data_IF_814395934186
#
_entry.id   IF_814395934186
#
_cell.length_a   1.000
_cell.length_b   1.000
_cell.length_c   1.000
_cell.angle_alpha   90.00
_cell.angle_beta   90.00
_cell.angle_gamma   90.00
#
_symmetry.space_group_name_H-M   'P 1'
#
loop_
_entity.id
_entity.type
_entity.pdbx_description
1 polymer ?
#
# COMPACT_ATOMS: atom_id res chain seq x y z
N UNK A 1 9.00 -53.21 61.30
CA UNK A 1 7.50 -52.58 61.89
C UNK A 1 7.97 -51.60 61.86
N UNK A 2 8.15 -50.50 60.98
CA UNK A 2 7.70 -48.72 61.52
C UNK A 2 7.91 -47.99 60.19
N UNK A 3 7.50 -47.49 59.73
CA UNK A 3 6.90 -46.49 58.29
C UNK A 3 7.77 -45.29 58.87
N UNK A 4 8.58 -44.39 57.77
CA UNK A 4 8.14 -42.98 57.43
C UNK A 4 8.49 -42.64 56.85
N UNK A 5 6.70 -41.80 56.44
CA UNK A 5 6.73 -41.65 54.82
C UNK A 5 7.15 -40.23 55.35
N UNK A 6 7.20 -38.88 54.11
CA UNK A 6 7.68 -38.17 53.93
C UNK A 6 7.95 -37.76 52.36
N UNK A 7 6.64 -37.80 51.68
CA UNK A 7 7.37 -36.84 50.18
C UNK A 7 7.30 -35.24 50.41
N UNK A 8 7.78 -34.51 49.63
CA UNK A 8 7.68 -33.16 49.45
C UNK A 8 7.65 -33.02 47.89
N UNK A 9 6.49 -33.21 47.31
CA UNK A 9 6.40 -32.98 46.17
C UNK A 9 6.48 -30.97 45.71
N UNK A 10 7.60 -31.35 44.74
CA UNK A 10 7.81 -29.55 44.13
C UNK A 10 6.94 -29.26 43.00
N UNK A 11 5.76 -28.88 43.01
CA UNK A 11 5.18 -28.54 42.10
C UNK A 11 5.80 -27.32 42.11
N UNK A 12 6.79 -27.05 40.84
CA UNK A 12 6.57 -26.34 40.12
C UNK A 12 5.49 -25.77 39.24
N UNK A 13 5.32 -24.56 39.32
CA UNK A 13 3.82 -24.41 38.12
C UNK A 13 4.08 -24.01 36.79
N UNK A 14 4.03 -25.02 36.22
CA UNK A 14 3.44 -25.12 34.54
C UNK A 14 2.60 -24.39 34.07
N UNK A 15 1.82 -23.59 34.41
CA UNK A 15 1.08 -22.67 33.94
C UNK A 15 1.84 -21.52 33.11
N UNK A 16 2.53 -20.56 33.95
CA UNK A 16 3.47 -19.73 33.16
C UNK A 16 4.10 -19.88 32.46
N UNK A 17 4.42 -21.22 31.98
CA UNK A 17 5.19 -21.48 30.57
C UNK A 17 4.42 -21.81 29.30
N UNK A 18 3.06 -22.25 29.32
CA UNK A 18 1.96 -22.64 28.46
C UNK A 18 1.08 -20.94 28.37
N UNK A 19 0.94 -19.70 29.19
CA UNK A 19 0.75 -18.80 28.87
C UNK A 19 1.94 -17.82 27.80
N UNK A 20 3.09 -18.10 27.89
CA UNK A 20 4.12 -17.28 27.52
C UNK A 20 4.67 -17.88 25.82
N UNK A 21 4.05 -19.07 25.87
CA UNK A 21 4.47 -19.45 24.70
C UNK A 21 3.09 -19.36 23.56
N UNK A 22 2.33 -18.89 24.20
CA UNK A 22 0.38 -18.46 23.92
C UNK A 22 0.52 -17.54 23.32
N UNK A 23 1.21 -16.42 23.80
CA UNK A 23 1.48 -15.21 23.77
C UNK A 23 2.67 -15.14 22.78
N UNK A 24 3.47 -15.79 22.55
CA UNK A 24 4.95 -15.71 21.81
C UNK A 24 3.83 -16.41 20.30
N UNK A 25 3.73 -17.28 20.36
CA UNK A 25 2.78 -18.07 18.92
C UNK A 25 1.58 -16.57 18.29
N UNK A 26 0.99 -15.85 19.21
CA UNK A 26 0.33 -14.80 18.87
C UNK A 26 1.32 -13.92 18.18
N UNK A 27 2.15 -13.63 18.50
CA UNK A 27 3.12 -11.94 17.96
C UNK A 27 3.69 -13.00 16.80
N UNK A 28 3.75 -13.74 16.64
CA UNK A 28 4.59 -14.49 15.06
C UNK A 28 3.45 -14.50 14.24
N UNK A 29 2.06 -14.83 15.01
CA UNK A 29 0.97 -14.94 13.54
C UNK A 29 0.68 -13.34 13.27
N UNK A 30 0.56 -12.15 14.21
CA UNK A 30 0.71 -10.72 13.43
C UNK A 30 1.44 -10.67 13.04
N UNK A 31 3.00 -10.86 13.13
CA UNK A 31 4.25 -10.51 12.46
C UNK A 31 3.58 -10.79 10.55
N UNK A 32 3.35 -12.18 10.57
CA UNK A 32 2.58 -13.28 9.51
C UNK A 32 1.66 -12.19 8.86
N UNK A 33 1.10 -11.79 9.74
CA UNK A 33 -0.57 -11.23 8.63
C UNK A 33 0.06 -9.69 8.66
N UNK A 34 1.02 -8.83 9.18
CA UNK A 34 1.60 -7.87 8.56
C UNK A 34 2.52 -7.96 7.25
N UNK A 35 2.98 -8.85 7.25
CA UNK A 35 3.69 -9.27 5.87
C UNK A 35 2.72 -9.75 4.82
N UNK A 36 1.77 -10.74 4.88
CA UNK A 36 0.55 -10.74 4.47
C UNK A 36 -0.21 -9.69 3.81
N UNK A 37 -0.54 -8.90 4.39
CA UNK A 37 -1.00 -7.26 4.11
C UNK A 37 -0.56 -6.60 3.58
N UNK A 38 1.02 -6.55 3.41
CA UNK A 38 1.79 -5.70 2.93
C UNK A 38 2.11 -6.50 1.39
N UNK A 39 2.34 -7.79 1.05
CA UNK A 39 2.84 -8.41 -0.11
C UNK A 39 1.67 -9.15 -0.93
N UNK A 40 -0.04 -9.21 -0.56
CA UNK A 40 -0.54 -9.77 -1.01
C UNK A 40 -0.92 -8.98 -2.51
N UNK A 41 -1.40 -9.63 -3.37
CA UNK A 41 -0.84 -9.22 -4.95
C UNK A 41 -1.95 -8.69 -5.56
N UNK A 42 -3.12 -8.83 -4.26
CA UNK A 42 -4.47 -8.63 -5.22
C UNK A 42 -5.14 -7.52 -4.45
N UNK A 43 -4.66 -7.54 -3.16
CA UNK A 43 -5.90 -6.10 -2.41
C UNK A 43 -4.32 -5.36 -1.30
N UNK A 44 -3.11 -6.27 -1.29
CA UNK A 44 -1.79 -5.44 -0.58
C UNK A 44 -1.67 -4.36 -0.31
N UNK A 45 -0.99 -3.53 0.34
CA UNK A 45 -0.62 -1.83 0.19
C UNK A 45 0.39 -2.34 -0.84
N UNK A 46 1.22 -2.84 -0.98
CA UNK A 46 2.17 -3.14 -2.14
C UNK A 46 1.90 -2.64 -3.48
N UNK A 47 0.72 -3.62 -3.79
CA UNK A 47 0.27 -3.34 -4.74
C UNK A 47 -0.33 -2.34 -5.03
N UNK A 48 -1.50 -2.09 -3.91
CA UNK A 48 -2.37 -0.86 -4.43
C UNK A 48 -1.49 0.33 -4.84
N UNK A 49 -0.20 0.79 -3.67
CA UNK A 49 0.78 1.63 -3.85
C UNK A 49 1.29 1.77 -6.03
N UNK A 50 1.98 0.26 -5.78
CA UNK A 50 2.30 0.29 -7.74
C UNK A 50 1.11 0.61 -8.65
N UNK A 51 0.16 0.05 -8.43
CA UNK A 51 -1.33 0.48 -9.76
C UNK A 51 -1.21 2.21 -9.17
N UNK A 52 -1.67 2.93 -8.00
CA UNK A 52 -1.53 3.95 -8.09
C UNK A 52 -0.26 5.05 -8.47
N UNK A 53 1.17 4.15 -8.79
CA UNK A 53 2.19 5.11 -9.42
C UNK A 53 1.83 4.33 -10.76
N UNK A 54 1.61 3.29 -11.32
CA UNK A 54 1.06 3.10 -12.59
C UNK A 54 0.05 3.83 -13.13
N UNK A 55 -1.08 4.55 -12.63
CA UNK A 55 -1.91 5.23 -12.96
C UNK A 55 -1.30 6.55 -13.08
N UNK A 56 -0.96 7.07 -12.18
CA UNK A 56 -0.40 8.87 -12.05
C UNK A 56 0.53 8.90 -13.51
N UNK A 57 1.50 7.73 -13.32
CA UNK A 57 2.46 7.42 -14.70
C UNK A 57 1.98 8.05 -16.06
N UNK A 58 0.75 6.95 -16.47
CA UNK A 58 -0.10 6.91 -17.56
C UNK A 58 -0.84 8.31 -17.17
N UNK A 59 -1.53 8.88 -16.59
CA UNK A 59 -2.44 9.89 -16.53
C UNK A 59 -1.40 11.30 -16.62
N UNK A 60 0.17 11.25 -16.22
CA UNK A 60 0.63 12.08 -16.56
C UNK A 60 1.18 12.50 -18.27
N UNK A 61 1.53 10.96 -18.51
CA UNK A 61 1.75 10.71 -19.74
C UNK A 61 0.65 11.39 -20.87
N UNK A 62 -0.56 11.01 -20.61
CA UNK A 62 -2.00 11.20 -21.17
C UNK A 62 -1.79 13.04 -21.35
N UNK A 63 -1.54 13.71 -19.95
CA UNK A 63 -1.82 15.07 -20.44
C UNK A 63 -0.78 15.96 -21.10
N UNK A 64 0.64 14.92 -21.06
CA UNK A 64 1.49 15.33 -21.81
C UNK A 64 1.38 15.15 -23.35
N UNK A 65 0.93 14.28 -23.92
CA UNK A 65 -0.05 13.73 -24.91
C UNK A 65 -0.56 15.19 -25.89
N UNK A 66 -1.27 15.66 -24.77
CA UNK A 66 -2.65 16.63 -24.73
C UNK A 66 -1.98 17.49 -25.19
N UNK A 67 -0.92 18.80 -24.40
CA UNK A 67 0.10 19.62 -24.07
C UNK A 67 0.78 19.63 -25.65
N UNK A 68 1.35 18.38 -26.16
CA UNK A 68 1.85 18.34 -27.61
C UNK A 68 1.47 18.84 -28.69
N UNK A 69 -0.12 17.96 -28.82
CA UNK A 69 -1.14 17.83 -29.78
C UNK A 69 -1.62 19.47 -30.26
N UNK A 70 -1.85 20.00 -28.69
CA UNK A 70 -2.13 21.55 -28.62
C UNK A 70 -1.21 22.58 -29.31
N UNK A 71 0.11 22.28 -28.78
CA UNK A 71 1.34 23.19 -29.49
C UNK A 71 1.75 22.88 -30.40
N UNK A 72 1.10 21.80 -31.36
CA UNK A 72 1.65 21.62 -32.77
C UNK A 72 0.44 22.27 -33.71
N UNK A 73 -1.24 22.24 -33.01
CA UNK A 73 -1.99 22.83 -33.58
C UNK A 73 -1.72 24.37 -33.32
N UNK A 74 -1.68 24.90 -32.59
CA UNK A 74 -1.33 26.25 -32.43
C UNK A 74 -0.19 26.85 -33.14
N UNK A 75 0.80 25.97 -33.70
CA UNK A 75 1.58 26.82 -34.59
C UNK A 75 1.53 26.48 -36.06
N UNK A 76 0.42 25.28 -36.48
CA UNK A 76 -0.31 25.20 -37.32
C UNK A 76 -1.32 26.07 -37.90
N UNK A 77 -2.23 26.21 -37.38
CA UNK A 77 -2.89 27.35 -37.09
C UNK A 77 -3.60 27.76 -35.94
N UNK A 78 -2.83 29.18 -36.29
CA UNK A 78 -2.95 29.61 -34.99
C UNK A 78 -4.44 30.47 -34.44
N UNK A 79 -4.98 30.61 -35.40
CA UNK A 79 -6.61 31.36 -35.03
C UNK A 79 -7.60 30.06 -35.11
N UNK A 80 -7.06 28.69 -35.26
CA UNK A 80 -7.81 27.30 -34.69
C UNK A 80 -8.44 27.17 -33.37
N UNK A 81 -9.75 26.65 -33.04
CA UNK A 81 -10.05 26.63 -32.22
C UNK A 81 -9.83 25.38 -31.30
N UNK A 82 -8.93 25.31 -30.21
CA UNK A 82 -8.43 23.91 -29.34
C UNK A 82 -8.38 22.80 -29.47
N UNK A 83 -7.91 21.83 -28.92
CA UNK A 83 -7.16 20.67 -29.15
C UNK A 83 -8.11 19.77 -30.14
N UNK A 84 -7.64 19.28 -30.89
CA UNK A 84 -8.09 17.83 -31.92
C UNK A 84 -8.54 16.52 -30.82
N UNK A 85 -8.34 16.79 -29.22
CA UNK A 85 -8.69 15.70 -28.36
C UNK A 85 -10.24 15.69 -28.08
N UNK A 86 -11.00 14.14 -28.22
CA UNK A 86 -12.17 14.44 -27.47
C UNK A 86 -11.91 14.53 -26.48
N UNK A 87 -13.20 15.75 -25.99
CA UNK A 87 -12.99 16.41 -24.73
C UNK A 87 -13.93 15.23 -23.74
N UNK A 88 -14.86 14.95 -24.25
CA UNK A 88 -15.81 13.70 -22.96
C UNK A 88 -14.73 13.07 -23.00
N UNK A 89 -13.96 11.83 -23.48
CA UNK A 89 -13.09 10.93 -23.56
C UNK A 89 -12.17 11.42 -22.34
N UNK A 90 -11.41 12.74 -22.32
CA UNK A 90 -10.34 13.29 -21.43
C UNK A 90 -10.87 13.12 -19.89
N UNK A 91 -12.05 13.85 -19.93
CA UNK A 91 -13.00 13.97 -18.89
C UNK A 91 -13.12 12.77 -18.27
N UNK A 92 -13.58 11.39 -19.11
CA UNK A 92 -13.88 10.77 -18.23
C UNK A 92 -12.58 9.72 -17.90
N UNK A 93 -11.40 9.76 -18.51
CA UNK A 93 -9.93 9.34 -17.83
C UNK A 93 -9.75 10.12 -16.80
N UNK A 94 -9.86 11.99 -16.93
CA UNK A 94 -9.34 12.68 -15.63
C UNK A 94 -10.21 12.33 -14.10
N UNK A 95 -11.33 12.32 -14.76
CA UNK A 95 -12.73 11.71 -13.29
C UNK A 95 -11.79 10.41 -13.20
N UNK A 96 -11.97 9.25 -13.76
CA UNK A 96 -11.19 8.00 -13.17
C UNK A 96 -10.07 8.04 -12.68
N UNK A 97 -8.95 8.81 -12.84
CA UNK A 97 -7.72 8.81 -12.15
C UNK A 97 -8.04 9.91 -11.05
N UNK A 98 -8.69 10.81 -10.87
CA UNK A 98 -9.21 11.43 -9.99
C UNK A 98 -9.84 10.55 -8.71
N UNK A 99 -10.48 9.98 -9.01
CA UNK A 99 -11.05 8.69 -8.55
C UNK A 99 -10.74 7.38 -7.82
N UNK A 100 -9.99 7.32 -8.76
CA UNK A 100 -8.81 5.75 -8.43
C UNK A 100 -7.60 6.62 -7.15
N UNK A 101 -7.17 7.62 -7.17
CA UNK A 101 -5.90 8.20 -6.67
C UNK A 101 -6.95 8.46 -5.27
N UNK A 102 -7.73 9.30 -5.27
CA UNK A 102 -8.53 9.22 -3.73
C UNK A 102 -9.34 8.19 -3.16
N UNK A 103 -9.79 7.63 -3.72
CA UNK A 103 -10.12 6.14 -3.48
C UNK A 103 -8.81 5.66 -2.79
N UNK A 104 -7.73 5.26 -3.67
CA UNK A 104 -6.56 4.57 -3.04
C UNK A 104 -5.91 4.95 -1.88
N UNK A 105 -5.95 6.55 -1.40
CA UNK A 105 -5.14 6.50 -0.81
C UNK A 105 -6.25 6.68 0.67
N UNK A 106 -7.70 7.12 0.91
CA UNK A 106 -8.80 6.57 1.74
C UNK A 106 -8.34 4.57 1.58
N UNK A 107 -8.53 4.05 1.13
CA UNK A 107 -8.09 2.32 1.52
C UNK A 107 -6.25 2.29 2.07
N UNK A 108 -5.94 3.21 1.67
CA UNK A 108 -4.24 2.91 2.18
C UNK A 108 -4.03 3.56 3.81
N UNK A 109 -4.78 4.51 3.77
CA UNK A 109 -5.33 5.15 5.77
C UNK A 109 -6.53 4.29 5.98
N UNK A 110 -7.13 3.75 6.16
CA UNK A 110 -7.88 3.14 6.42
C UNK A 110 -8.15 2.54 7.78
N UNK A 111 -8.63 3.02 9.15
CA UNK A 111 -7.88 2.94 10.25
C UNK A 111 -8.48 1.23 10.67
N UNK A 112 -9.63 0.47 9.80
CA UNK A 112 -9.64 -0.72 10.40
C UNK A 112 -8.96 -1.78 11.36
N UNK A 113 -8.64 -2.67 11.44
CA UNK A 113 -8.35 -3.78 12.08
C UNK A 113 -7.75 -4.65 11.29
N UNK A 114 -5.79 -5.43 11.16
CA UNK A 114 -5.70 -5.64 10.34
C UNK A 114 -6.52 -7.36 9.81
N UNK A 115 -7.18 -7.54 10.92
CA UNK A 115 -8.24 -8.81 10.82
C UNK A 115 -9.27 -9.13 11.39
N UNK A 116 -10.07 -9.59 10.88
CA UNK A 116 -11.41 -10.02 11.20
C UNK A 116 -12.59 -9.51 9.93
N UNK A 117 -13.84 -9.82 10.03
CA UNK A 117 -14.91 -9.45 9.46
C UNK A 117 -14.45 -8.21 8.56
N UNK A 118 -14.47 -7.21 9.40
CA UNK A 118 -13.75 -5.89 8.47
C UNK A 118 -12.08 -5.83 8.48
N UNK A 119 -11.61 -6.50 8.57
CA UNK A 119 -10.75 -6.62 8.16
C UNK A 119 -9.93 -5.84 6.98
N UNK A 120 -8.67 -5.04 7.11
CA UNK A 120 -8.35 -4.26 6.07
C UNK A 120 -6.92 -4.06 5.76
N UNK A 121 -6.19 -4.41 4.60
CA UNK A 121 -4.99 -4.03 3.97
C UNK A 121 -4.65 -2.74 4.05
N UNK A 122 -4.23 -1.89 4.79
CA UNK A 122 -3.78 -0.55 5.14
C UNK A 122 -2.48 -0.27 5.71
N UNK A 123 -1.90 0.77 5.50
CA UNK A 123 -0.59 1.25 5.77
C UNK A 123 -1.32 1.32 7.91
N UNK A 124 -1.96 2.58 7.86
CA UNK A 124 -2.19 2.60 9.68
C UNK A 124 -2.84 1.24 10.41
N UNK A 125 -3.72 0.03 9.34
CA UNK A 125 -3.90 -0.90 9.89
C UNK A 125 -2.39 -1.60 10.41
N UNK A 126 -1.66 -1.88 9.89
CA UNK A 126 -0.30 -2.62 9.91
C UNK A 126 0.12 -1.82 11.53
N UNK A 127 0.51 -0.15 10.98
CA UNK A 127 0.99 0.45 11.93
C UNK A 127 0.28 0.47 13.47
N UNK A 128 -0.82 0.44 13.41
CA UNK A 128 -1.95 0.21 14.49
C UNK A 128 -1.71 -0.99 15.45
N UNK A 129 -1.28 -2.52 14.31
CA UNK A 129 -1.13 -3.76 14.96
C UNK A 129 0.30 -3.88 15.69
N UNK A 130 1.12 -2.79 15.39
CA UNK A 130 2.87 -3.33 15.35
C UNK A 130 2.75 -2.50 16.76
N UNK A 131 2.08 -0.82 16.25
CA UNK A 131 2.06 -0.30 18.06
C UNK A 131 1.18 -0.93 19.33
N UNK A 132 0.44 -2.01 18.91
CA UNK A 132 -0.04 -2.92 20.05
C UNK A 132 0.71 -3.54 20.34
N UNK A 133 1.78 -4.45 19.31
CA UNK A 133 2.75 -5.55 19.39
C UNK A 133 4.09 -4.83 20.12
N UNK A 134 4.22 -3.52 20.30
CA UNK A 134 5.49 -3.23 20.77
C UNK A 134 5.98 -3.49 21.90
N UNK A 135 5.16 -3.88 23.17
CA UNK A 135 5.84 -4.02 24.01
C UNK A 135 6.15 -5.68 24.30
N UNK A 136 6.06 -6.34 23.18
CA UNK A 136 7.10 -7.88 23.00
C UNK A 136 7.58 -7.44 21.82
N UNK A 137 7.59 -6.43 20.92
CA UNK A 137 8.32 -6.88 19.87
C UNK A 137 9.77 -6.16 20.48
N UNK A 138 10.86 -6.69 20.84
CA UNK A 138 11.90 -6.39 21.59
C UNK A 138 13.02 -6.59 20.09
N UNK A 139 14.28 -6.30 20.24
CA UNK A 139 15.52 -6.66 19.28
C UNK A 139 15.80 -7.77 18.66
N UNK A 140 15.87 -8.74 19.77
CA UNK A 140 15.94 -10.27 19.25
C UNK A 140 14.46 -11.11 18.63
N UNK A 141 13.52 -10.48 18.74
CA UNK A 141 11.85 -10.76 18.16
C UNK A 141 12.48 -10.39 16.47
N UNK A 142 12.38 -8.98 16.69
CA UNK A 142 12.77 -8.40 15.26
C UNK A 142 13.50 -8.86 14.43
N UNK A 143 15.07 -9.30 15.23
CA UNK A 143 16.14 -9.73 13.88
C UNK A 143 15.75 -11.24 13.89
N UNK A 144 15.09 -12.09 14.75
CA UNK A 144 15.22 -13.25 14.38
C UNK A 144 14.08 -13.82 13.90
N UNK A 145 12.70 -12.96 14.32
CA UNK A 145 11.75 -13.38 13.51
C UNK A 145 10.70 -12.20 12.68
N UNK A 146 11.04 -11.24 12.78
CA UNK A 146 10.59 -10.35 11.80
C UNK A 146 11.37 -10.54 10.60
N UNK A 147 13.03 -10.51 10.61
CA UNK A 147 13.91 -10.23 9.24
C UNK A 147 14.49 -11.75 9.14
N UNK A 148 14.19 -12.60 10.05
CA UNK A 148 14.34 -14.06 9.42
C UNK A 148 16.16 -14.00 9.52
N UNK A 149 16.81 -13.42 10.69
CA UNK A 149 18.00 -13.00 10.27
C UNK A 149 18.81 -13.93 11.86
N UNK A 150 19.88 -14.10 11.82
CA UNK A 150 20.48 -14.44 12.98
C UNK A 150 20.57 -13.56 14.03
N UNK A 151 20.75 -13.66 15.54
CA UNK A 151 20.54 -12.52 16.73
C UNK A 151 22.63 -12.44 16.83
N UNK A 152 22.63 -13.54 16.82
CA UNK A 152 24.23 -13.22 17.61
C UNK A 152 25.41 -13.01 16.34
N UNK A 153 25.92 -11.24 16.14
CA UNK A 153 26.62 -10.97 15.36
C UNK A 153 28.65 -11.63 15.86
N UNK A 154 28.46 -11.96 16.82
CA UNK A 154 29.75 -12.41 17.24
C UNK A 154 30.12 -13.93 16.82
N UNK A 155 29.48 -14.50 17.27
CA UNK A 155 29.44 -16.06 16.15
C UNK A 155 29.09 -16.04 14.71
N UNK A 156 28.44 -15.38 14.32
CA UNK A 156 28.44 -14.78 12.60
C UNK A 156 29.62 -14.74 12.09
N UNK A 157 30.71 -13.14 12.54
CA UNK A 157 31.82 -12.94 12.39
C UNK A 157 32.93 -13.96 12.57
N UNK A 158 32.77 -14.56 14.04
CA UNK A 158 33.94 -15.99 13.62
C UNK A 158 33.39 -16.74 12.70
N UNK A 159 32.39 -17.49 12.47
CA UNK A 159 32.23 -18.00 11.29
C UNK A 159 32.80 -17.97 10.12
N UNK A 160 32.05 -16.25 10.00
CA UNK A 160 32.70 -15.90 8.43
C UNK A 160 34.17 -15.90 8.47
N UNK A 161 34.78 -15.41 9.50
CA UNK A 161 36.06 -15.74 9.86
C UNK A 161 37.19 -16.70 9.57
N UNK A 162 36.39 -17.53 9.94
CA UNK A 162 37.07 -18.97 10.08
C UNK A 162 36.73 -19.75 8.24
N UNK A 163 35.19 -19.16 7.46
CA UNK A 163 35.10 -19.58 6.14
C UNK A 163 36.32 -18.63 5.36
N UNK A 164 36.48 -17.56 5.36
CA UNK A 164 37.38 -16.78 4.94
C UNK A 164 39.01 -17.47 4.82
N UNK A 165 39.38 -17.68 5.79
CA UNK A 165 40.59 -18.76 6.36
C UNK A 165 40.88 -19.95 5.49
N UNK A 166 39.26 -20.62 5.65
CA UNK A 166 39.63 -21.79 4.96
C UNK A 166 39.76 -21.91 3.86
N UNK A 167 39.28 -20.64 2.80
CA UNK A 167 39.42 -20.61 1.50
C UNK A 167 40.60 -20.43 0.46
N UNK A 168 42.06 -20.82 1.42
CA UNK A 168 42.49 -20.54 0.77
C UNK A 168 43.06 -20.20 -0.87
N UNK A 169 43.38 -19.35 -1.37
CA UNK A 169 43.66 -18.94 -2.36
C UNK A 169 42.56 -18.79 -3.41
N UNK A 170 41.12 -18.95 -3.27
CA UNK A 170 40.20 -18.42 -3.97
C UNK A 170 39.73 -17.20 -3.13
N UNK A 171 39.08 -16.19 -4.42
CA UNK A 171 38.18 -15.45 -3.73
C UNK A 171 37.56 -15.12 -3.60
N UNK A 172 36.94 -15.39 -2.58
CA UNK A 172 35.54 -15.42 -1.78
C UNK A 172 34.80 -13.89 -1.94
N UNK A 173 33.94 -13.49 -3.20
CA UNK A 173 33.70 -12.58 -3.93
C UNK A 173 32.95 -11.95 -3.13
N UNK A 174 31.91 -12.89 -2.53
CA UNK A 174 30.42 -12.69 -1.41
C UNK A 174 30.85 -12.90 -0.36
N UNK A 175 31.14 -11.43 0.42
CA UNK A 175 31.24 -12.22 1.56
C UNK A 175 29.67 -12.69 2.25
N UNK A 176 29.97 -13.29 3.44
CA UNK A 176 28.35 -14.28 3.94
C UNK A 176 26.97 -13.31 4.24
N UNK A 177 26.14 -13.56 3.19
CA UNK A 177 24.97 -12.72 3.58
C UNK A 177 24.05 -12.60 4.33
N UNK A 178 24.47 -13.91 5.07
CA UNK A 178 23.70 -13.75 6.63
C UNK A 178 24.23 -13.40 7.73
N UNK A 179 25.72 -12.96 7.43
CA UNK A 179 26.32 -11.82 8.29
C UNK A 179 25.93 -10.10 8.26
N UNK A 180 25.68 -10.31 6.87
CA UNK A 180 25.04 -8.49 6.13
C UNK A 180 23.95 -8.09 6.40
N UNK A 181 22.79 -9.21 6.32
CA UNK A 181 21.33 -9.27 6.38
C UNK A 181 21.25 -9.15 8.41
N UNK A 182 22.10 -9.55 8.95
CA UNK A 182 22.24 -9.45 10.23
C UNK A 182 22.98 -8.23 10.74
N UNK A 183 23.92 -8.17 10.09
CA UNK A 183 24.42 -6.57 10.69
C UNK A 183 23.42 -5.09 10.21
N UNK A 184 22.90 -5.45 9.37
CA UNK A 184 21.56 -4.58 8.53
C UNK A 184 20.60 -4.61 9.63
N UNK A 185 20.14 -5.11 10.03
CA UNK A 185 18.96 -5.33 10.68
C UNK A 185 18.79 -5.14 12.18
N UNK A 186 19.79 -5.22 12.43
CA UNK A 186 20.32 -5.16 14.04
C UNK A 186 20.91 -3.23 13.95
N UNK A 187 21.54 -2.89 12.52
CA UNK A 187 21.39 -1.10 12.32
C UNK A 187 20.41 -0.70 12.04
N UNK A 188 19.22 -0.99 11.98
CA UNK A 188 17.62 -0.83 11.22
C UNK A 188 17.21 -0.86 13.03
N UNK A 189 17.01 -1.94 13.55
CA UNK A 189 16.57 -1.84 15.14
C UNK A 189 17.21 -0.62 15.91
N UNK A 190 18.76 -0.39 15.08
CA UNK A 190 19.19 0.66 16.54
C UNK A 190 18.54 2.35 16.10
N UNK A 191 17.73 2.57 14.61
CA UNK A 191 17.38 3.23 14.53
C UNK A 191 15.89 3.63 14.98
N UNK A 192 15.52 2.27 15.00
CA UNK A 192 14.10 2.51 15.70
C UNK A 192 14.37 2.47 17.26
N UNK A 193 15.43 2.10 18.28
CA UNK A 193 15.18 1.91 19.16
C UNK A 193 16.42 3.38 20.10
N UNK A 194 16.56 3.69 18.99
CA UNK A 194 17.72 5.03 19.64
C UNK A 194 18.52 4.53 20.34
N UNK A 195 18.87 3.00 20.62
CA UNK A 195 20.21 2.79 21.01
C UNK A 195 21.45 2.19 20.57
N UNK A 196 22.41 3.04 20.87
CA UNK A 196 23.79 2.98 20.43
C UNK A 196 24.30 1.18 19.98
N UNK A 197 25.35 1.20 19.16
CA UNK A 197 25.44 -0.19 18.96
C UNK A 197 26.29 -1.05 20.14
N UNK A 198 26.88 -0.19 20.89
CA UNK A 198 27.78 -0.70 22.41
C UNK A 198 26.87 -0.96 23.30
N UNK A 199 25.55 -0.68 23.02
CA UNK A 199 24.56 -0.57 24.48
C UNK A 199 23.35 -1.34 24.06
N UNK A 200 23.62 -2.45 22.87
CA UNK A 200 22.35 -2.91 22.56
C UNK A 200 22.07 -4.03 23.62
N UNK A 201 20.69 -4.41 23.69
CA UNK A 201 20.01 -5.43 24.68
C UNK A 201 19.70 -6.43 23.39
N UNK A 202 18.88 -7.72 23.86
CA UNK A 202 17.70 -8.57 23.37
C UNK A 202 16.67 -7.92 23.90
N UNK A 203 16.57 -7.16 25.08
CA UNK A 203 15.41 -6.86 25.32
C UNK A 203 14.82 -5.44 24.56
N UNK A 204 15.96 -4.81 24.25
CA UNK A 204 15.44 -3.44 23.43
C UNK A 204 13.67 -3.10 22.94
N UNK A 205 13.43 -1.91 23.20
CA UNK A 205 12.39 -1.73 22.13
C UNK A 205 12.38 -1.21 21.47
N UNK A 206 11.31 -0.62 20.12
CA UNK A 206 10.99 0.60 19.78
C UNK A 206 10.63 1.38 20.12
N UNK A 207 11.55 2.95 19.95
CA UNK A 207 10.62 4.23 20.71
C UNK A 207 9.48 4.56 19.65
N UNK A 208 8.52 4.41 20.87
CA UNK A 208 7.52 5.21 20.43
C UNK A 208 7.09 6.21 19.68
N UNK A 209 8.13 7.37 19.91
CA UNK A 209 8.23 8.36 19.30
C UNK A 209 8.91 8.24 17.16
N UNK A 210 9.16 6.86 17.12
CA UNK A 210 9.52 6.67 15.67
C UNK A 210 7.84 6.16 15.40
N UNK A 211 7.47 5.62 15.58
CA UNK A 211 6.12 4.83 15.44
C UNK A 211 5.04 5.97 15.32
N UNK A 212 5.25 7.20 16.25
CA UNK A 212 4.19 8.33 16.21
C UNK A 212 4.70 9.51 14.96
N UNK A 213 6.25 9.58 14.81
CA UNK A 213 6.18 9.97 13.64
C UNK A 213 5.97 9.67 12.16
N UNK A 214 5.67 8.44 12.17
CA UNK A 214 4.82 7.45 10.72
C UNK A 214 3.40 7.94 11.39
N UNK A 215 2.96 7.53 11.98
CA UNK A 215 1.65 8.17 12.31
C UNK A 215 1.24 9.59 11.93
N UNK A 216 2.10 10.63 12.26
CA UNK A 216 2.18 11.79 12.11
C UNK A 216 2.00 12.65 10.63
N UNK A 217 3.18 11.62 9.61
CA UNK A 217 2.83 11.73 8.29
C UNK A 217 1.66 10.83 7.58
N UNK A 218 1.30 9.56 8.29
CA UNK A 218 0.28 9.44 7.98
C UNK A 218 -1.47 10.42 8.13
N UNK A 219 -1.35 11.21 9.24
CA UNK A 219 -2.40 12.22 9.33
C UNK A 219 -2.22 13.16 8.41
N UNK A 220 -1.28 13.38 8.12
CA UNK A 220 -1.06 14.79 6.65
C UNK A 220 -1.70 14.15 6.04
N UNK A 221 -2.30 13.28 5.60
CA UNK A 221 -3.02 12.63 4.49
C UNK A 221 -4.91 12.57 4.84
N UNK A 222 -4.90 12.32 5.81
CA UNK A 222 -6.59 12.04 6.08
C UNK A 222 -7.33 13.54 5.62
N UNK A 223 -6.86 14.70 5.61
CA UNK A 223 -7.85 15.42 4.55
C UNK A 223 -8.29 15.02 3.38
N UNK A 224 -7.30 14.08 2.82
CA UNK A 224 -7.50 13.13 1.54
C UNK A 224 -8.42 12.28 1.61
N UNK A 225 -8.42 11.34 2.58
CA UNK A 225 -9.21 10.01 2.99
C UNK A 225 -10.78 11.17 3.00
N UNK A 226 -10.76 12.06 3.65
CA UNK A 226 -11.83 12.54 4.47
C UNK A 226 -12.77 13.14 3.08
N UNK A 227 -12.43 13.94 2.04
CA UNK A 227 -12.72 14.29 1.07
C UNK A 227 -13.55 13.49 0.12
N UNK A 228 -12.22 12.22 -0.07
CA UNK A 228 -13.38 11.11 -1.12
C UNK A 228 -14.21 10.29 -0.53
N UNK A 229 -13.92 10.24 1.18
CA UNK A 229 -15.67 10.04 1.52
C UNK A 229 -16.86 10.53 1.50
N UNK A 230 -16.60 11.95 1.68
CA UNK A 230 -17.78 12.74 1.57
C UNK A 230 -18.21 13.22 -0.02
N UNK A 231 -17.44 13.03 -1.26
CA UNK A 231 -17.56 13.38 -2.22
C UNK A 231 -17.58 11.80 -3.38
N UNK A 232 -16.56 11.37 -2.95
CA UNK A 232 -17.04 10.19 -4.18
C UNK A 232 -17.37 8.51 -3.49
N UNK A 233 -17.21 8.38 -2.34
CA UNK A 233 -17.87 6.99 -1.98
C UNK A 233 -19.11 6.98 -1.44
N UNK A 234 -19.50 8.37 -0.91
CA UNK A 234 -20.75 8.83 -0.54
C UNK A 234 -21.79 9.56 -1.01
N UNK A 235 -22.85 9.49 -1.12
CA UNK A 235 -23.63 10.34 -1.71
C UNK A 235 -23.80 11.43 -0.46
N UNK A 236 -22.71 12.21 0.06
CA UNK A 236 -22.30 12.83 0.81
C UNK A 236 -23.91 14.69 0.49
N UNK A 237 -24.85 14.90 1.42
CA UNK A 237 -25.55 15.84 1.58
C UNK A 237 -24.73 16.78 1.54
N UNK A 238 -25.07 18.46 1.74
CA UNK A 238 -24.71 19.49 1.22
C UNK A 238 -23.73 19.46 3.00
N UNK A 239 -24.31 19.36 3.89
CA UNK A 239 -23.87 19.23 5.20
C UNK A 239 -22.95 18.53 5.35
N UNK A 240 -22.82 17.57 5.18
CA UNK A 240 -21.18 16.12 5.22
C UNK A 240 -19.99 16.67 4.41
N UNK A 241 -20.10 17.63 3.15
CA UNK A 241 -19.46 17.75 2.35
C UNK A 241 -18.64 19.56 2.97
N UNK A 242 -19.34 20.27 3.82
CA UNK A 242 -18.81 21.40 4.72
C UNK A 242 -17.49 21.28 5.27
N UNK A 243 -16.57 22.14 4.34
CA UNK A 243 -14.90 22.19 4.80
C UNK A 243 -14.26 21.01 4.40
N UNK A 244 -15.04 20.27 3.10
CA UNK A 244 -14.31 19.26 3.21
C UNK A 244 -13.63 18.93 1.87
N UNK A 245 -13.83 20.29 1.21
CA UNK A 245 -13.78 20.57 -0.47
C UNK A 245 -11.93 20.45 -0.50
N UNK A 246 -11.70 19.82 -1.52
CA UNK A 246 -10.08 19.73 -1.82
C UNK A 246 -10.06 20.79 -3.31
N UNK A 247 -10.54 21.92 -2.75
CA UNK A 247 -10.42 23.42 -3.72
C UNK A 247 -8.76 23.36 -4.27
N UNK A 248 -8.44 23.91 -5.06
CA UNK A 248 -7.05 23.25 -5.79
C UNK A 248 -6.14 22.37 -5.45
N UNK A 249 -6.81 21.00 -5.06
CA UNK A 249 -6.13 19.33 -5.94
C UNK A 249 -5.62 19.81 -6.94
N UNK A 250 -4.56 19.26 -6.99
CA UNK A 250 -3.99 19.62 -8.75
C UNK A 250 -2.99 18.46 -8.71
N UNK A 251 -2.77 18.13 -9.71
CA UNK A 251 -1.36 17.20 -10.22
C UNK A 251 -0.13 17.36 -9.48
N UNK A 252 0.04 18.33 -8.87
CA UNK A 252 1.33 18.77 -8.25
C UNK A 252 1.08 17.99 -6.36
N UNK A 253 -0.15 18.07 -6.47
CA UNK A 253 -0.25 18.05 -4.91
C UNK A 253 -1.15 16.33 -4.87
N UNK A 254 -1.49 15.63 -6.48
CA UNK A 254 -1.31 14.09 -6.25
C UNK A 254 -0.08 13.30 -6.29
N UNK A 255 0.88 14.12 -6.59
CA UNK A 255 2.26 13.71 -6.40
C UNK A 255 2.80 13.47 -5.07
N UNK A 256 2.41 14.55 -4.53
CA UNK A 256 3.54 14.86 -3.08
C UNK A 256 2.47 13.36 -2.45
N UNK A 257 1.08 13.37 -2.30
CA UNK A 257 0.43 12.36 -1.71
C UNK A 257 1.13 11.06 -2.05
N UNK A 258 1.24 10.88 -3.39
CA UNK A 258 1.95 9.76 -3.98
C UNK A 258 3.09 9.64 -3.32
N UNK A 259 4.20 10.20 -3.51
CA UNK A 259 5.34 10.56 -2.62
C UNK A 259 5.29 10.23 -0.95
N UNK A 260 4.40 10.86 -0.20
CA UNK A 260 4.28 9.93 0.95
C UNK A 260 4.09 8.69 1.46
N UNK A 261 2.77 8.58 0.68
CA UNK A 261 2.45 7.05 0.43
C UNK A 261 3.22 6.20 0.27
N UNK A 262 4.39 6.07 -0.61
CA UNK A 262 5.48 5.25 -0.87
C UNK A 262 6.38 5.66 -0.31
N UNK A 263 7.05 6.63 0.00
CA UNK A 263 7.83 6.66 1.43
C UNK A 263 7.51 6.02 2.56
N UNK A 264 6.24 6.12 3.17
CA UNK A 264 5.71 5.67 4.25
C UNK A 264 5.89 4.26 3.82
N UNK A 265 4.81 3.58 3.01
CA UNK A 265 4.84 2.56 2.30
C UNK A 265 6.01 1.60 2.47
N UNK A 266 7.06 2.27 1.92
CA UNK A 266 8.80 1.40 1.71
C UNK A 266 9.11 1.48 3.68
N UNK A 267 8.63 2.39 4.54
CA UNK A 267 9.32 2.03 5.65
C UNK A 267 8.51 1.32 6.70
N UNK A 268 7.60 1.20 6.13
CA UNK A 268 6.80 0.00 6.87
C UNK A 268 7.30 -1.27 6.34
N UNK A 269 7.39 -1.04 4.64
CA UNK A 269 7.71 -2.80 4.35
C UNK A 269 9.00 -2.74 4.93
N UNK A 270 9.87 -2.10 4.83
CA UNK A 270 11.41 -2.22 5.20
C UNK A 270 11.30 -2.66 6.94
N UNK A 271 10.96 -2.15 7.21
CA UNK A 271 10.92 -2.18 9.20
C UNK A 271 10.15 -3.40 9.65
N UNK A 272 8.74 -3.65 9.05
CA UNK A 272 7.78 -4.34 9.48
C UNK A 272 7.57 -5.69 9.12
N UNK A 273 7.76 -5.65 7.72
CA UNK A 273 7.04 -6.56 7.03
C UNK A 273 8.36 -7.42 6.16
N UNK A 274 9.41 -6.82 6.14
CA UNK A 274 11.09 -7.47 5.26
C UNK A 274 9.98 -7.73 4.08
N UNK A 275 9.41 -6.46 3.41
CA UNK A 275 9.05 -6.75 2.33
C UNK A 275 9.59 -5.74 1.25
N UNK A 276 9.58 -5.82 -0.12
CA UNK A 276 10.37 -5.19 -1.15
C UNK A 276 9.66 -3.85 -1.14
N UNK A 277 10.36 -2.81 -1.87
CA UNK A 277 10.34 -1.53 -1.78
C UNK A 277 9.39 -0.89 -3.17
N UNK A 278 8.62 -0.41 -3.12
CA UNK A 278 7.48 -0.34 -3.83
C UNK A 278 8.22 0.67 -5.00
N UNK A 279 7.97 -0.24 -6.63
CA UNK A 279 8.76 0.57 -7.81
C UNK A 279 7.56 1.27 -8.90
N UNK A 280 7.84 2.13 -9.84
CA UNK A 280 7.10 2.30 -11.04
C UNK A 280 7.10 0.67 -11.76
N UNK A 281 5.92 0.05 -11.98
CA UNK A 281 6.27 -0.98 -13.11
C UNK A 281 7.28 -1.22 -13.79
N UNK A 282 7.77 -2.01 -14.61
CA UNK A 282 8.60 -1.68 -15.51
C UNK A 282 7.63 -2.18 -17.12
N UNK A 283 7.49 -1.74 -17.76
CA UNK A 283 5.99 -2.15 -19.02
C UNK A 283 7.03 -2.77 -19.63
N UNK A 284 6.92 -3.78 -20.15
CA UNK A 284 7.27 -5.00 -20.86
C UNK A 284 7.59 -4.52 -22.79
N UNK A 285 6.68 -3.85 -23.19
CA UNK A 285 6.55 -3.46 -24.56
C UNK A 285 7.13 -1.99 -24.56
N UNK A 286 6.57 -1.19 -25.55
CA UNK A 286 6.53 -0.04 -26.24
C UNK A 286 5.41 0.80 -25.63
N UNK A 287 5.25 1.48 -24.36
CA UNK A 287 4.35 2.17 -24.21
C UNK A 287 3.77 3.69 -24.91
N UNK A 288 4.27 3.68 -25.49
CA UNK A 288 3.98 4.56 -27.31
C UNK A 288 3.47 3.79 -28.26
N UNK A 289 3.41 2.49 -28.26
CA UNK A 289 2.94 1.72 -29.51
C UNK A 289 1.50 2.51 -30.00
N UNK A 290 1.48 2.63 -30.90
CA UNK A 290 0.14 3.00 -31.69
C UNK A 290 -0.39 4.49 -31.44
N UNK A 291 0.56 5.10 -30.88
CA UNK A 291 0.31 6.78 -30.59
C UNK A 291 0.53 7.48 -31.62
N UNK A 292 1.08 7.16 -32.71
CA UNK A 292 0.92 7.94 -34.17
C UNK A 292 0.33 7.37 -35.30
N UNK A 293 -0.68 6.28 -34.88
CA UNK A 293 -1.81 6.36 -35.73
C UNK A 293 -3.31 6.83 -35.33
N UNK A 294 -4.10 6.84 -36.46
CA UNK A 294 -5.50 7.66 -36.53
C UNK A 294 -6.55 6.68 -36.13
N UNK A 295 -6.53 6.92 -34.79
CA UNK A 295 -7.60 5.93 -33.88
C UNK A 295 -8.86 5.93 -34.03
N UNK A 296 -9.44 6.61 -34.82
CA UNK A 296 -11.03 6.61 -36.19
C UNK A 296 -10.91 6.90 -37.24
N UNK A 297 -10.79 6.92 -38.36
CA UNK A 297 -10.55 7.15 -40.13
C UNK A 297 -12.17 8.09 -40.10
N UNK A 298 -12.26 9.22 -40.73
CA UNK A 298 -13.65 9.68 -40.84
C UNK A 298 -14.98 8.98 -41.59
N UNK A 299 -14.23 8.24 -42.29
CA UNK A 299 -15.48 7.29 -42.75
C UNK A 299 -16.52 6.57 -42.22
N UNK A 300 -15.72 6.03 -40.23
CA UNK A 300 -16.17 5.76 -39.57
C UNK A 300 -17.37 6.36 -38.39
N UNK A 301 -17.27 7.64 -38.77
CA UNK A 301 -17.88 8.75 -38.07
C UNK A 301 -19.14 8.59 -37.83
N UNK A 302 -19.99 8.23 -38.97
CA UNK A 302 -21.11 8.06 -38.91
C UNK A 302 -21.85 6.97 -38.45
N UNK A 303 -20.82 6.08 -38.11
CA UNK A 303 -20.96 4.75 -37.22
C UNK A 303 -21.00 5.54 -35.65
N UNK A 304 -20.20 5.94 -35.28
CA UNK A 304 -20.15 6.86 -34.29
C UNK A 304 -21.19 7.33 -33.39
N UNK A 305 -21.84 8.10 -34.37
CA UNK A 305 -23.30 9.04 -34.14
C UNK A 305 -24.29 8.25 -34.06
N UNK A 306 -24.58 6.64 -34.86
CA UNK A 306 -25.61 6.16 -34.96
C UNK A 306 -25.26 5.47 -33.60
N UNK A 307 -24.04 4.46 -32.86
CA UNK A 307 -24.06 4.14 -32.04
C UNK A 307 -24.36 4.90 -30.54
N UNK A 308 -24.21 6.13 -30.50
CA UNK A 308 -24.59 7.22 -29.51
C UNK A 308 -25.80 7.55 -29.20
N UNK A 309 -26.46 7.68 -30.56
CA UNK A 309 -28.19 7.84 -30.86
C UNK A 309 -28.82 6.62 -29.99
N UNK A 310 -28.12 5.50 -30.34
CA UNK A 310 -28.93 4.11 -29.89
C UNK A 310 -28.33 3.87 -28.30
N UNK A 311 -27.35 4.47 -27.91
CA UNK A 311 -27.09 4.60 -26.20
C UNK A 311 -28.63 5.76 -25.67
N UNK A 312 -28.49 6.92 -26.18
CA UNK A 312 -29.44 7.78 -25.76
C UNK A 312 -31.20 7.35 -25.90
N UNK A 313 -31.20 6.38 -27.28
CA UNK A 313 -32.74 6.17 -26.93
C UNK A 313 -32.62 4.72 -25.82
N UNK A 314 -31.90 4.03 -25.27
CA UNK A 314 -31.90 3.01 -24.88
C UNK A 314 -31.53 3.53 -23.16
N UNK A 315 -31.02 4.59 -22.59
CA UNK A 315 -31.24 4.98 -21.72
C UNK A 315 -32.52 5.54 -21.49
N UNK A 316 -32.78 6.49 -22.58
CA UNK A 316 -34.49 7.13 -22.41
C UNK A 316 -35.59 5.99 -21.90
N UNK A 317 -35.18 4.54 -22.75
CA UNK A 317 -36.06 3.95 -22.45
C UNK A 317 -36.44 3.19 -20.76
N UNK A 318 -35.40 3.40 -19.69
CA UNK A 318 -35.10 2.99 -18.66
C UNK A 318 -36.04 3.68 -18.07
N UNK A 319 -37.53 3.94 -17.76
CA UNK A 319 -38.39 4.56 -17.22
C UNK A 319 -39.39 3.74 -16.09
N UNK A 320 -39.71 3.48 -15.01
CA UNK A 320 -40.37 3.37 -13.92
C UNK A 320 -41.91 3.75 -13.74
N UNK A 321 -42.76 3.10 -14.76
CA UNK A 321 -44.34 3.59 -14.74
C UNK A 321 -44.52 3.54 -13.20
N UNK A 322 -45.50 4.51 -12.74
CA UNK A 322 -46.20 4.06 -11.66
C UNK A 322 -47.07 2.52 -11.28
N UNK A 323 -47.38 2.27 -12.64
CA UNK A 323 -48.37 0.75 -12.49
C UNK A 323 -47.30 -0.18 -12.25
N UNK A 324 -45.78 -0.25 -13.02
CA UNK A 324 -44.73 -1.08 -13.04
C UNK A 324 -44.48 -1.25 -11.36
N UNK A 325 -44.77 0.29 -10.63
CA UNK A 325 -44.16 -0.08 -8.95
C UNK A 325 -45.23 -1.10 -8.46
N UNK A 326 -46.64 -0.91 -8.85
CA UNK A 326 -47.74 -1.06 -8.18
C UNK A 326 -48.34 -2.65 -8.53
N UNK A 327 -47.89 -2.92 -9.53
CA UNK A 327 -48.46 -4.59 -10.35
C UNK A 327 -47.55 -5.27 -9.85
N UNK A 328 -46.29 -5.41 -8.78
CA UNK A 328 -45.14 -6.33 -8.20
C UNK A 328 -45.01 -7.78 -8.85
N UNK A 329 -44.93 -7.31 -10.17
CA UNK A 329 -44.84 -8.71 -10.85
C UNK A 329 -43.60 -8.47 -11.91
N UNK A 330 -42.25 -9.04 -12.06
CA UNK A 330 -41.85 -8.67 -13.26
C UNK A 330 -42.42 -9.54 -14.82
N UNK A 331 -42.62 -8.49 -15.54
CA UNK A 331 -42.39 -8.82 -17.00
C UNK A 331 -40.89 -8.31 -17.36
N UNK A 332 -41.02 -9.56 -17.42
CA UNK A 332 -39.20 -9.31 -18.64
C UNK A 332 -39.97 -9.55 -19.64
N UNK A 333 -40.03 -7.94 -20.39
CA UNK A 333 -40.63 -8.21 -21.72
C UNK A 333 -39.61 -7.57 -22.64
N UNK A 334 -38.88 -9.16 -23.70
CA UNK A 334 -38.42 -8.76 -25.05
C UNK A 334 -36.92 -7.77 -24.96
#
# INVERSE_FOLDING_TARGET
>A
MKRYTGSVDNISDGRGGILGKQADDLLLQRIANWKTAYTDGATGVLAAIEAMLWDHAAFRTAIRIVNLASQRQQAEVPEGDGPLLNQMLFDLLAKGYWSSLLLGVRKLLDPHPLVGPRGVYSLRAILNDVKACRPKLTRRVYVEHLRMCRYDLNLLRQENWEAIRAATGNAIWEGDTALHLSESSHRDFDYLSGVKEADRSEIDLIDPAVLELIETRLAELDRISEHASSHIAHAGNAESRLGKNLEEFNIRDARKVLKALKEIGDLIGLWFTNGEISNLAVYQGNQFEGLDMVLVPSADMPVLDANWDLIDQDIESWRLEPDDLLSGNGSVSG
#
